data_IF_979384830450
#
_entry.id   IF_979384830450
#
_cell.length_a   1.000
_cell.length_b   1.000
_cell.length_c   1.000
_cell.angle_alpha   90.00
_cell.angle_beta   90.00
_cell.angle_gamma   90.00
#
_symmetry.space_group_name_H-M   'P 1'
#
loop_
_entity.id
_entity.type
_entity.pdbx_description
1 polymer ?
#
# COMPACT_ATOMS: atom_id res chain seq x y z
N UNK A 1 18.07 -19.46 -25.34
CA UNK A 1 17.64 -17.83 -25.26
C UNK A 1 17.85 -17.23 -25.17
N UNK A 2 19.68 -16.78 -25.58
CA UNK A 2 20.59 -15.53 -25.99
C UNK A 2 20.29 -15.60 -27.68
N UNK A 3 20.33 -17.01 -28.32
CA UNK A 3 20.24 -17.58 -29.58
C UNK A 3 19.14 -16.97 -30.24
N UNK A 4 17.49 -16.96 -29.59
CA UNK A 4 16.74 -17.02 -30.00
C UNK A 4 15.90 -15.91 -29.95
N UNK A 5 16.36 -15.20 -29.16
CA UNK A 5 15.71 -13.58 -28.28
C UNK A 5 16.77 -13.02 -27.80
N UNK A 6 16.57 -11.70 -28.29
CA UNK A 6 17.70 -10.58 -28.27
C UNK A 6 17.16 -9.78 -27.08
N UNK A 7 18.27 -10.39 -25.72
CA UNK A 7 17.96 -9.86 -24.42
C UNK A 7 19.06 -8.80 -23.97
N UNK A 8 19.01 -7.64 -23.36
CA UNK A 8 20.26 -7.21 -22.87
C UNK A 8 20.01 -7.13 -21.58
N UNK A 9 21.36 -7.58 -20.92
CA UNK A 9 21.90 -7.77 -19.48
C UNK A 9 21.62 -6.20 -18.76
N UNK A 10 20.88 -5.81 -18.13
CA UNK A 10 20.91 -4.91 -17.31
C UNK A 10 21.52 -4.42 -15.74
N UNK A 11 22.76 -5.86 -15.61
CA UNK A 11 22.81 -6.55 -14.54
C UNK A 11 21.99 -6.05 -13.83
N UNK A 12 22.59 -5.95 -12.20
CA UNK A 12 21.96 -6.18 -10.54
C UNK A 12 20.42 -5.65 -10.73
N UNK A 13 19.66 -6.21 -10.34
CA UNK A 13 18.28 -5.48 -10.32
C UNK A 13 18.08 -4.95 -9.05
N UNK A 14 17.95 -3.73 -9.19
CA UNK A 14 17.58 -2.58 -8.21
C UNK A 14 15.94 -2.11 -7.91
N UNK A 15 15.20 -2.16 -8.74
CA UNK A 15 14.14 -1.85 -8.80
C UNK A 15 13.13 -2.84 -9.67
N UNK A 16 12.13 -3.46 -9.51
CA UNK A 16 11.09 -3.94 -10.07
C UNK A 16 9.63 -4.31 -9.57
N UNK A 17 8.90 -3.33 -10.50
CA UNK A 17 7.32 -3.51 -10.25
C UNK A 17 7.00 -2.09 -9.21
N UNK A 18 7.95 -1.21 -9.05
CA UNK A 18 8.29 -0.42 -8.27
C UNK A 18 8.78 -0.88 -6.63
N UNK A 19 9.18 -1.96 -6.17
CA UNK A 19 10.04 -2.40 -5.58
C UNK A 19 11.49 -2.21 -5.57
N UNK A 20 11.95 -1.24 -4.68
CA UNK A 20 13.35 -1.06 -4.00
C UNK A 20 14.00 -2.31 -4.04
N UNK A 21 14.61 -3.18 -4.72
CA UNK A 21 15.31 -4.36 -4.28
C UNK A 21 17.15 -4.30 -4.10
N UNK A 22 17.60 -4.57 -2.92
CA UNK A 22 18.73 -4.92 -2.32
C UNK A 22 19.42 -6.02 -1.98
N UNK A 23 20.15 -6.30 -3.01
CA UNK A 23 21.22 -7.70 -3.31
C UNK A 23 22.02 -7.48 -2.35
N UNK A 24 22.36 -8.43 -1.45
CA UNK A 24 23.81 -8.65 -0.40
C UNK A 24 24.26 -9.78 -0.51
N UNK A 25 24.91 -10.46 -0.06
CA UNK A 25 25.56 -12.13 -0.11
C UNK A 25 24.75 -12.57 1.24
N UNK A 26 24.10 -12.20 2.02
CA UNK A 26 23.50 -12.76 3.04
C UNK A 26 22.43 -12.58 2.31
N UNK A 27 21.64 -12.00 1.62
CA UNK A 27 20.40 -12.03 0.92
C UNK A 27 19.59 -11.19 0.18
N UNK A 28 18.55 -11.00 0.02
CA UNK A 28 17.87 -10.25 -0.81
C UNK A 28 16.37 -9.40 0.24
N UNK A 29 16.82 -7.89 0.51
CA UNK A 29 16.20 -7.31 0.62
C UNK A 29 15.01 -6.15 -0.08
N UNK A 30 14.22 -6.64 0.27
CA UNK A 30 12.61 -6.05 -0.64
C UNK A 30 12.18 -4.64 0.64
N UNK A 31 12.45 -3.35 -0.34
CA UNK A 31 11.65 -2.24 0.56
C UNK A 31 10.99 -1.31 -0.76
N UNK A 32 9.98 -0.31 0.44
CA UNK A 32 8.76 0.20 -0.58
C UNK A 32 9.32 2.04 -0.24
N UNK A 33 10.18 2.22 0.70
CA UNK A 33 10.46 3.50 1.17
C UNK A 33 10.23 4.67 0.47
N UNK A 34 10.41 4.90 -1.03
CA UNK A 34 10.08 6.06 -1.79
C UNK A 34 8.57 5.85 -2.14
N UNK A 35 8.02 4.69 -2.13
CA UNK A 35 6.55 4.53 -2.20
C UNK A 35 5.60 4.83 -1.31
N UNK A 36 5.89 4.85 -0.16
CA UNK A 36 5.44 5.07 0.90
C UNK A 36 5.48 6.69 0.73
N UNK A 37 6.53 7.52 1.26
CA UNK A 37 7.38 9.04 1.14
C UNK A 37 5.89 9.36 0.10
N UNK A 38 5.33 9.12 -1.02
CA UNK A 38 5.35 9.52 -2.45
C UNK A 38 3.40 9.66 -1.91
N UNK A 39 3.17 8.39 -1.64
CA UNK A 39 1.71 8.03 -0.75
C UNK A 39 1.15 9.20 -0.02
N UNK A 40 2.41 8.91 0.70
CA UNK A 40 1.93 10.09 2.16
C UNK A 40 1.93 11.38 1.57
N UNK A 41 2.69 12.04 0.76
CA UNK A 41 2.38 13.22 0.19
C UNK A 41 1.80 13.38 -0.39
N UNK A 42 0.57 12.86 -1.76
CA UNK A 42 -0.54 12.82 -2.67
C UNK A 42 -1.16 13.07 -1.48
N UNK A 43 -1.48 12.49 -0.33
CA UNK A 43 -2.54 12.50 0.95
C UNK A 43 -2.41 13.60 1.67
N UNK A 44 -1.34 14.61 1.67
CA UNK A 44 -1.35 15.89 2.48
C UNK A 44 -0.72 14.90 4.19
N UNK A 45 -0.12 13.80 4.23
CA UNK A 45 -0.33 12.84 5.60
C UNK A 45 1.69 13.21 6.05
N UNK A 46 2.01 13.69 4.98
CA UNK A 46 3.70 14.15 5.90
C UNK A 46 4.03 14.17 7.23
N UNK A 47 2.99 15.03 7.65
CA UNK A 47 3.21 15.64 9.09
C UNK A 47 2.15 14.65 9.70
N UNK A 48 1.61 13.98 9.81
CA UNK A 48 0.80 12.91 10.54
C UNK A 48 1.49 11.95 11.49
N UNK A 49 1.07 11.76 12.70
CA UNK A 49 1.84 11.15 13.72
C UNK A 49 1.58 9.85 13.38
N UNK A 50 2.80 9.29 13.72
CA UNK A 50 3.23 8.13 13.50
C UNK A 50 2.44 6.98 14.71
N UNK A 51 1.92 6.31 14.23
CA UNK A 51 1.52 5.11 15.10
C UNK A 51 1.85 3.70 15.00
N UNK A 52 2.67 2.85 15.89
CA UNK A 52 3.07 1.86 15.93
C UNK A 52 2.16 0.20 16.02
N UNK A 53 1.24 1.18 16.85
CA UNK A 53 0.27 0.08 17.03
C UNK A 53 -0.32 -0.21 15.78
N UNK A 54 -0.93 -1.17 15.08
CA UNK A 54 -1.60 -1.30 13.93
C UNK A 54 -2.93 -1.56 14.66
N UNK A 55 -4.10 -1.30 13.82
CA UNK A 55 -5.80 -1.24 13.61
C UNK A 55 -5.89 -2.78 14.58
N UNK A 56 -6.49 -2.04 15.33
CA UNK A 56 -7.11 -3.97 16.09
C UNK A 56 -8.04 -3.81 15.87
N UNK A 57 -8.29 -5.81 16.25
CA UNK A 57 -9.83 -6.02 15.43
C UNK A 57 -10.99 -5.86 15.93
N UNK A 58 -11.38 -5.17 17.26
CA UNK A 58 -12.15 -4.81 18.23
C UNK A 58 -12.74 -3.80 17.02
N UNK A 59 -14.18 -4.33 17.48
CA UNK A 59 -15.49 -3.98 16.32
C UNK A 59 -15.51 -1.84 16.56
N UNK A 60 -14.88 -1.56 15.16
CA UNK A 60 -15.35 -0.27 15.25
C UNK A 60 -16.53 -0.31 14.52
N UNK A 61 -17.77 0.02 16.03
CA UNK A 61 -18.90 0.21 15.53
C UNK A 61 -19.14 0.81 14.48
N UNK A 62 -19.84 0.38 13.00
CA UNK A 62 -19.91 1.44 11.72
C UNK A 62 -21.02 2.26 12.27
N UNK A 63 -20.94 3.91 12.80
CA UNK A 63 -22.24 4.33 12.88
C UNK A 63 -23.27 4.76 11.12
N UNK A 64 -24.59 3.70 11.68
CA UNK A 64 -24.66 3.86 10.49
C UNK A 64 -25.80 5.16 9.84
N UNK A 65 -25.80 5.76 10.61
CA UNK A 65 -25.98 7.68 10.12
C UNK A 65 -24.72 7.98 9.74
N UNK A 66 -23.34 7.54 9.19
CA UNK A 66 -21.78 8.61 8.81
C UNK A 66 -22.66 8.52 7.20
N UNK A 67 -22.35 9.94 6.77
CA UNK A 67 -22.25 10.45 5.65
C UNK A 67 -21.49 9.67 5.09
N UNK A 68 -21.57 9.28 3.74
CA UNK A 68 -21.22 8.85 2.77
C UNK A 68 -19.95 9.57 1.92
N UNK A 69 -18.71 8.77 1.94
CA UNK A 69 -17.65 9.00 1.14
C UNK A 69 -18.07 9.71 -0.21
N UNK A 70 -17.65 10.88 -0.48
CA UNK A 70 -18.30 11.48 -1.53
C UNK A 70 -17.60 11.21 -3.07
N UNK A 71 -16.01 10.71 -2.38
CA UNK A 71 -15.44 10.36 -3.85
C UNK A 71 -15.13 8.71 -3.98
N UNK A 72 -16.03 7.99 -4.45
CA UNK A 72 -15.44 6.71 -5.01
C UNK A 72 -14.29 6.01 -5.65
N UNK A 73 -14.08 6.88 -6.35
CA UNK A 73 -12.80 6.86 -7.52
C UNK A 73 -11.24 6.98 -6.64
N UNK A 74 -11.60 8.26 -5.47
CA UNK A 74 -10.86 8.69 -4.86
C UNK A 74 -10.38 7.69 -3.75
N UNK A 75 -11.78 6.73 -3.17
CA UNK A 75 -11.30 5.73 -2.31
C UNK A 75 -11.07 4.46 -2.66
N UNK A 76 -11.42 4.47 -3.47
CA UNK A 76 -11.20 3.12 -4.49
C UNK A 76 -9.88 2.96 -4.99
N UNK A 77 -9.04 4.18 -5.47
CA UNK A 77 -7.40 4.54 -6.09
C UNK A 77 -6.77 4.57 -4.24
N UNK A 78 -7.41 5.22 -3.58
CA UNK A 78 -6.51 4.32 -2.14
C UNK A 78 -6.34 3.06 -1.44
N UNK A 79 -7.34 2.52 -1.42
CA UNK A 79 -7.59 1.04 -1.33
C UNK A 79 -6.28 0.25 -2.30
N UNK A 80 -6.43 0.63 -3.38
CA UNK A 80 -5.66 -0.09 -3.99
C UNK A 80 -4.11 0.37 -3.97
N UNK A 81 -3.76 1.44 -3.84
CA UNK A 81 -2.53 1.84 -3.29
C UNK A 81 -2.24 1.17 -1.80
N UNK A 82 -3.15 1.07 -0.88
CA UNK A 82 -2.55 0.34 0.38
C UNK A 82 -2.64 -1.62 -0.07
N UNK A 83 -3.37 -1.75 -0.60
CA UNK A 83 -3.15 -3.23 -1.33
C UNK A 83 -1.78 -3.08 -1.75
N UNK A 84 -1.64 -2.24 -2.38
CA UNK A 84 0.17 -2.73 -3.00
C UNK A 84 0.99 -2.91 -1.80
N UNK A 85 0.58 -1.88 -0.92
CA UNK A 85 1.57 -1.29 0.02
C UNK A 85 1.82 -2.51 1.03
N UNK A 86 0.51 -3.63 1.24
CA UNK A 86 0.53 -4.65 2.21
C UNK A 86 1.98 -5.69 1.58
N UNK A 87 2.40 -5.74 0.59
CA UNK A 87 3.45 -6.62 -0.09
C UNK A 87 4.55 -6.65 0.87
N UNK A 88 5.21 -5.16 1.34
CA UNK A 88 6.41 -5.29 2.30
C UNK A 88 5.83 -5.07 3.53
N UNK A 89 4.65 -4.50 3.78
CA UNK A 89 4.14 -4.38 5.34
C UNK A 89 2.55 -5.30 5.06
N UNK A 90 2.78 -6.04 5.97
CA UNK A 90 2.22 -7.03 6.31
C UNK A 90 1.46 -6.87 7.37
N UNK A 91 1.80 -6.14 8.49
CA UNK A 91 1.20 -5.36 9.86
C UNK A 91 0.02 -4.52 9.23
N UNK A 92 -0.14 -3.59 8.28
CA UNK A 92 -1.36 -3.32 8.18
C UNK A 92 -2.61 -4.03 6.84
N UNK A 93 -2.41 -4.91 6.84
CA UNK A 93 -3.40 -6.18 5.89
C UNK A 93 -4.63 -6.17 6.48
N UNK A 94 -4.79 -6.00 8.09
CA UNK A 94 -6.21 -6.40 8.51
C UNK A 94 -6.77 -4.80 8.63
N UNK A 95 -6.29 -3.54 8.39
CA UNK A 95 -6.95 -2.13 8.28
C UNK A 95 -7.07 -1.83 6.80
N UNK A 96 -6.55 -2.75 5.80
CA UNK A 96 -7.08 -2.61 4.57
C UNK A 96 -7.89 -3.31 4.01
N UNK A 97 -7.91 -4.81 4.76
CA UNK A 97 -9.17 -5.67 3.93
C UNK A 97 -10.71 -4.54 4.75
N UNK A 98 -10.30 -4.49 5.71
CA UNK A 98 -11.21 -3.84 6.64
C UNK A 98 -11.99 -2.83 5.20
N UNK A 99 -10.77 -1.66 5.20
CA UNK A 99 -11.60 -1.25 4.26
C UNK A 99 -11.78 -1.23 2.85
N UNK A 100 -11.43 -2.39 2.33
CA UNK A 100 -11.92 -2.89 1.17
C UNK A 100 -13.21 -3.72 1.00
N UNK A 101 -13.88 -3.85 2.49
CA UNK A 101 -15.25 -4.15 2.56
C UNK A 101 -16.18 -2.75 1.98
N UNK A 102 -15.82 -1.93 1.64
CA UNK A 102 -17.03 -0.59 1.65
C UNK A 102 -16.69 -0.24 0.32
N UNK A 103 -15.85 -0.94 -0.27
CA UNK A 103 -15.52 -0.24 -1.60
C UNK A 103 -16.97 0.39 -2.95
N UNK A 104 -17.79 -0.21 -2.17
CA UNK A 104 -18.99 -0.25 -3.17
C UNK A 104 -19.94 1.14 -2.28
N UNK A 105 -20.25 1.21 -1.04
CA UNK A 105 -20.52 2.47 -0.23
C UNK A 105 -19.63 3.15 0.91
N UNK A 106 -18.27 3.48 0.89
CA UNK A 106 -17.61 3.81 1.99
C UNK A 106 -18.38 5.79 2.48
N UNK A 107 -18.54 5.20 3.73
CA UNK A 107 -18.91 6.36 5.24
C UNK A 107 -17.52 7.07 5.44
N UNK A 108 -17.98 7.99 5.44
CA UNK A 108 -16.98 9.01 6.19
C UNK A 108 -15.96 8.86 7.12
N UNK A 109 -16.30 7.75 8.20
CA UNK A 109 -16.31 7.00 9.57
C UNK A 109 -14.94 6.67 8.88
N UNK A 110 -14.85 5.90 7.92
CA UNK A 110 -13.97 4.97 7.28
C UNK A 110 -12.40 5.43 7.55
#
# INVERSE_FOLDING_TARGET
MKETFEMSDLGIMSYFLGLEIMQRPDGIFVKQKNYVENLLHQLNMKQCKSMPTPMGVNDRQRDEDSELFNDLRLYRSLVGKLIYLTHTRPDICYAVNYLSRSMNSPSKDH
#
